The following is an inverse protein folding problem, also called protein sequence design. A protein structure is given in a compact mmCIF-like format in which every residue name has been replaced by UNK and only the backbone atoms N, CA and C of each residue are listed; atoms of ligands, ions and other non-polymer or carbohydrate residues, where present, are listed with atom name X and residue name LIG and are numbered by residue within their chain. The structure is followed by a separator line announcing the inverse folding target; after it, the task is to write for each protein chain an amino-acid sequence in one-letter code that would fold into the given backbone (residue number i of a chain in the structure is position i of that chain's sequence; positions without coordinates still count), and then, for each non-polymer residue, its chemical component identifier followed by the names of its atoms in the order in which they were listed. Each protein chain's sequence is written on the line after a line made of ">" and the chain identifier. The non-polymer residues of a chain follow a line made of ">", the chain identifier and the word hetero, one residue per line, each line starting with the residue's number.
data_IF_191697163849
#
_entry.id   IF_191697163849
#
_cell.length_a   1.000
_cell.length_b   1.000
_cell.length_c   1.000
_cell.angle_alpha   90.00
_cell.angle_beta   90.00
_cell.angle_gamma   90.00
#
_symmetry.space_group_name_H-M   'P 1'
#
loop_
_entity.id
_entity.type
_entity.pdbx_description
1 polymer ?
#
# COMPACT_ATOMS: atom_id res chain seq x y z
N UNK A 1 -16.23 4.04 -3.07
CA UNK A 1 -15.25 3.15 -4.06
C UNK A 1 -14.25 3.81 -4.79
N UNK A 2 -13.37 3.87 -4.20
CA UNK A 2 -12.36 4.72 -5.32
C UNK A 2 -12.33 4.15 -6.96
N UNK A 3 -11.83 5.55 -7.33
CA UNK A 3 -11.61 4.91 -8.95
C UNK A 3 -10.17 4.65 -9.51
N UNK A 4 -9.41 3.22 -9.35
CA UNK A 4 -8.53 2.98 -9.43
C UNK A 4 -7.70 2.64 -11.11
N UNK A 5 -8.92 2.70 -12.00
CA UNK A 5 -8.36 2.93 -13.47
C UNK A 5 -9.33 3.23 -13.92
N UNK A 6 -8.76 3.75 -15.87
CA UNK A 6 -9.22 4.49 -16.22
C UNK A 6 -10.29 3.54 -17.00
N UNK A 7 -9.78 2.62 -17.37
CA UNK A 7 -10.01 1.37 -17.76
C UNK A 7 -11.36 0.33 -17.44
N UNK A 8 -10.76 -0.04 -16.32
CA UNK A 8 -11.32 -0.72 -15.28
C UNK A 8 -12.95 -0.41 -15.18
N UNK A 9 -13.68 -1.80 -15.22
CA UNK A 9 -15.06 -1.46 -14.54
C UNK A 9 -15.57 -1.22 -13.50
N UNK A 10 -16.55 -0.74 -12.71
CA UNK A 10 -17.02 -0.20 -11.54
C UNK A 10 -16.88 -2.27 -10.67
N UNK A 11 -17.04 -2.81 -11.22
CA UNK A 11 -16.21 -4.45 -9.95
C UNK A 11 -15.05 -4.52 -10.04
N UNK A 12 -14.31 -3.65 -11.00
CA UNK A 12 -12.86 -4.01 -10.89
C UNK A 12 -12.26 -3.00 -9.66
N UNK A 13 -13.16 -1.79 -9.91
CA UNK A 13 -12.31 -0.94 -8.45
C UNK A 13 -12.95 -1.30 -7.42
N UNK A 14 -14.04 -1.94 -7.07
CA UNK A 14 -15.10 -2.51 -6.04
C UNK A 14 -13.94 -3.93 -5.41
N UNK A 15 -13.47 -4.06 -6.47
CA UNK A 15 -12.28 -5.71 -6.19
C UNK A 15 -10.98 -4.95 -5.36
N UNK A 16 -10.78 -3.65 -5.77
CA UNK A 16 -9.00 -3.21 -5.70
C UNK A 16 -9.34 -2.35 -4.19
N UNK A 17 -10.81 -1.76 -4.09
CA UNK A 17 -11.31 -1.29 -2.37
C UNK A 17 -11.33 -2.46 -1.45
N UNK A 18 -11.61 -3.61 -1.73
CA UNK A 18 -11.88 -5.15 -0.94
C UNK A 18 -10.59 -5.32 -0.94
N UNK A 19 -9.45 -5.13 -1.88
CA UNK A 19 -7.85 -5.69 -1.46
C UNK A 19 -7.01 -4.66 -0.47
N UNK A 20 -7.40 -3.05 -0.37
CA UNK A 20 -7.10 -2.22 0.08
C UNK A 20 -7.67 -1.85 1.58
N UNK A 21 -8.77 -2.14 1.66
CA UNK A 21 -9.61 -2.51 2.82
C UNK A 21 -8.73 -3.89 3.65
N UNK A 22 -8.50 -4.42 2.73
CA UNK A 22 -8.06 -6.05 3.80
C UNK A 22 -6.40 -5.62 3.99
N UNK A 23 -5.78 -5.19 3.47
CA UNK A 23 -4.50 -4.36 3.67
C UNK A 23 -3.99 -3.58 4.82
N UNK A 24 -5.06 -2.71 5.10
CA UNK A 24 -5.57 -1.84 6.15
C UNK A 24 -6.02 -2.48 7.27
N UNK A 25 -6.84 -3.29 7.43
CA UNK A 25 -7.47 -4.16 8.63
C UNK A 25 -5.77 -4.75 8.77
N UNK A 26 -4.86 -5.30 8.16
CA UNK A 26 -4.06 -6.09 8.46
C UNK A 26 -2.95 -5.46 9.08
N UNK A 27 -2.45 -4.16 8.51
CA UNK A 27 -1.40 -3.46 9.25
C UNK A 27 -2.27 -2.54 10.73
N UNK A 28 -3.69 -2.60 10.55
CA UNK A 28 -4.30 -1.76 11.78
C UNK A 28 -4.22 -3.16 13.20
N UNK A 29 -3.93 -4.25 12.86
CA UNK A 29 -4.59 -5.51 13.70
C UNK A 29 -2.54 -5.87 13.95
N UNK A 30 -1.73 -4.86 14.19
CA UNK A 30 -0.36 -5.47 14.20
C UNK A 30 -0.22 -4.74 15.37
N UNK A 31 0.40 -4.86 16.62
CA UNK A 31 1.23 -4.39 18.04
C UNK A 31 2.00 -2.72 17.63
N UNK A 32 1.53 -2.40 16.82
CA UNK A 32 2.28 -0.89 15.92
C UNK A 32 0.88 -0.14 15.84
N UNK A 33 -0.50 -0.35 15.78
CA UNK A 33 -1.59 0.68 15.20
C UNK A 33 -1.06 2.12 15.50
N UNK A 34 -1.01 2.33 17.01
CA UNK A 34 -1.22 3.64 17.74
C UNK A 34 0.47 4.61 17.04
N UNK A 35 1.13 3.80 16.69
CA UNK A 35 2.55 3.93 16.03
C UNK A 35 2.48 4.83 14.20
N UNK A 36 1.20 4.27 13.89
CA UNK A 36 0.72 4.48 12.34
C UNK A 36 0.18 5.83 12.63
N UNK A 37 0.40 7.03 11.49
CA UNK A 37 -0.17 8.11 11.10
C UNK A 37 -1.19 7.89 9.64
N UNK A 38 -0.80 7.26 8.77
CA UNK A 38 -0.96 7.11 7.60
C UNK A 38 -0.78 5.75 6.55
N UNK A 39 -2.04 4.93 5.92
CA UNK A 39 -1.30 4.85 5.03
C UNK A 39 -1.92 5.03 3.25
N UNK A 40 -0.87 4.89 2.37
CA UNK A 40 -1.68 6.00 1.72
C UNK A 40 -0.86 5.03 0.16
N UNK A 41 -1.70 5.30 -0.46
CA UNK A 41 -1.45 3.87 -1.95
C UNK A 41 -1.03 4.91 -2.96
N UNK A 42 0.04 3.94 -3.53
CA UNK A 42 0.55 5.08 -4.60
C UNK A 42 0.81 4.38 -5.86
N UNK A 43 1.30 4.76 -6.78
CA UNK A 43 1.66 4.02 -7.43
C UNK A 43 0.61 3.83 -9.55
N UNK A 44 0.14 2.68 -10.09
CA UNK A 44 -0.47 2.89 -11.07
C UNK A 44 -2.19 3.03 -10.60
N UNK A 45 -2.56 2.47 -9.10
CA UNK A 45 -3.66 2.49 -8.77
C UNK A 45 -3.84 3.61 -7.96
N UNK A 46 -3.14 4.14 -7.12
CA UNK A 46 -2.74 5.71 -6.33
C UNK A 46 -3.07 6.47 -7.39
N UNK A 47 -2.96 6.83 -8.86
CA UNK A 47 -2.80 7.87 -9.93
C UNK A 47 -4.53 7.49 -10.46
N UNK A 48 -4.97 6.14 -10.21
CA UNK A 48 -6.12 5.97 -10.69
C UNK A 48 -5.92 5.34 -12.65
N UNK A 49 -4.93 5.09 -12.63
CA UNK A 49 -3.73 4.42 -13.86
C UNK A 49 -4.37 2.72 -13.97
N UNK A 50 -4.11 2.11 -12.93
CA UNK A 50 -4.13 0.50 -12.92
C UNK A 50 -4.53 0.12 -13.92
N UNK A 51 -3.84 -1.34 -14.29
CA UNK A 51 -4.35 -2.04 -15.22
C UNK A 51 -5.42 -3.10 -14.80
N UNK A 52 -6.33 -3.52 -15.78
CA UNK A 52 -7.28 -4.64 -15.29
C UNK A 52 -6.76 -5.70 -16.33
N UNK A 53 -6.43 -6.27 -15.67
CA UNK A 53 -5.98 -7.53 -16.57
C UNK A 53 -7.15 -8.16 -16.77
N UNK A 54 -8.18 -8.85 -18.04
CA UNK A 54 -8.88 -9.74 -18.43
C UNK A 54 -8.34 -11.02 -18.70
N UNK A 55 -8.98 -11.95 -17.91
CA UNK A 55 -8.93 -13.71 -18.45
C UNK A 55 -10.35 -14.11 -18.35
N UNK A 56 -10.57 -14.83 -19.28
CA UNK A 56 -11.73 -15.33 -19.03
C UNK A 56 -13.27 -15.04 -18.93
N UNK A 57 -13.03 -13.75 -19.50
CA UNK A 57 -14.05 -12.53 -19.01
C UNK A 57 -14.48 -11.65 -17.68
N UNK A 58 -13.02 -11.90 -16.97
CA UNK A 58 -13.17 -11.44 -15.53
C UNK A 58 -12.23 -10.49 -15.22
N UNK A 59 -12.47 -9.77 -14.63
CA UNK A 59 -11.17 -8.48 -14.40
C UNK A 59 -10.54 -8.43 -13.19
N UNK A 60 -9.24 -8.83 -13.12
CA UNK A 60 -7.85 -9.00 -12.12
C UNK A 60 -7.45 -8.15 -12.04
N UNK A 61 -6.49 -7.27 -10.58
CA UNK A 61 -5.82 -6.33 -10.52
C UNK A 61 -4.29 -6.88 -11.52
N UNK A 62 -3.62 -5.87 -12.49
CA UNK A 62 -2.55 -6.68 -12.59
C UNK A 62 -1.14 -5.95 -12.04
N UNK A 63 -1.29 -4.94 -11.31
CA UNK A 63 -0.12 -3.43 -11.29
C UNK A 63 -0.32 -4.35 -9.51
N UNK A 64 1.51 -3.81 -9.10
CA UNK A 64 1.23 -4.21 -7.45
C UNK A 64 0.41 -3.08 -6.78
N UNK A 65 0.26 -3.17 -5.45
CA UNK A 65 -0.35 -2.66 -4.61
C UNK A 65 0.76 -1.81 -3.68
N UNK A 66 1.48 -1.35 -4.06
CA UNK A 66 2.17 0.46 -3.62
C UNK A 66 1.83 0.91 -2.60
N UNK A 67 1.78 0.81 -0.96
CA UNK A 67 1.33 1.01 0.02
C UNK A 67 2.53 2.31 1.09
N UNK A 68 2.37 3.59 0.93
CA UNK A 68 3.41 3.85 1.85
C UNK A 68 2.96 4.01 3.71
N UNK A 69 3.44 3.36 3.96
CA UNK A 69 2.91 3.65 6.01
C UNK A 69 3.44 4.23 6.64
N UNK A 70 2.98 4.98 6.87
CA UNK A 70 3.69 6.59 7.31
C UNK A 70 3.59 6.62 9.00
N UNK A 71 4.31 6.29 9.38
CA UNK A 71 4.71 6.16 10.88
C UNK A 71 4.48 7.97 11.69
N UNK A 72 4.25 7.82 12.70
CA UNK A 72 4.54 8.89 13.94
C UNK A 72 5.58 9.58 14.06
N UNK A 73 5.55 11.31 13.93
CA UNK A 73 7.48 11.68 14.29
C UNK A 73 8.06 11.11 15.55
N UNK A 74 9.08 11.50 15.52
CA UNK A 74 10.05 10.97 16.80
C UNK A 74 10.12 9.17 17.16
N UNK A 75 9.67 7.98 16.18
CA UNK A 75 9.47 7.15 16.76
C UNK A 75 10.98 6.57 16.73
N UNK A 76 11.29 5.77 18.30
CA UNK A 76 12.35 5.44 18.46
C UNK A 76 13.25 4.45 17.59
N UNK A 77 14.46 4.39 17.29
CA UNK A 77 14.81 3.75 15.85
C UNK A 77 14.85 1.86 15.88
N UNK A 78 14.80 1.64 17.39
CA UNK A 78 14.61 0.06 17.48
C UNK A 78 13.02 -0.22 17.23
N UNK A 79 12.37 0.53 17.33
CA UNK A 79 10.86 0.64 17.70
C UNK A 79 10.25 0.65 16.06
N UNK A 80 11.15 1.49 15.16
CA UNK A 80 11.02 1.27 13.79
C UNK A 80 11.44 0.57 13.02
N UNK A 81 12.72 -0.05 13.54
CA UNK A 81 13.28 -1.35 12.68
C UNK A 81 12.03 -2.47 12.84
N UNK A 82 11.67 -2.86 14.42
CA UNK A 82 10.43 -3.61 15.15
C UNK A 82 9.43 -3.71 14.07
N UNK A 83 8.94 -2.22 13.76
CA UNK A 83 7.48 -2.20 13.19
C UNK A 83 8.54 -2.80 11.62
N UNK A 84 8.87 -2.55 11.09
CA UNK A 84 9.74 -2.84 8.88
C UNK A 84 9.44 -4.17 9.31
N UNK A 85 10.03 -4.61 10.26
CA UNK A 85 10.08 -6.36 10.28
C UNK A 85 9.13 -6.92 10.14
N UNK A 86 8.14 -6.37 10.94
CA UNK A 86 6.53 -6.63 11.10
C UNK A 86 5.86 -6.63 9.84
N UNK A 87 6.43 -5.28 8.92
CA UNK A 87 5.64 -4.89 7.62
C UNK A 87 6.01 -5.86 6.56
N UNK A 88 7.15 -6.24 6.77
CA UNK A 88 7.99 -7.42 5.79
C UNK A 88 7.30 -8.78 6.07
N UNK A 89 6.92 -8.82 7.13
CA UNK A 89 6.17 -10.34 7.31
C UNK A 89 4.99 -10.08 6.85
N UNK A 90 3.79 -8.84 6.85
CA UNK A 90 2.64 -8.52 6.67
C UNK A 90 2.92 -8.83 4.88
N UNK A 91 3.53 -8.12 4.37
CA UNK A 91 3.96 -8.23 2.92
C UNK A 91 4.13 -9.45 2.18
N UNK A 92 4.22 -10.59 2.54
CA UNK A 92 4.52 -11.97 2.45
C UNK A 92 2.87 -12.64 2.62
N UNK A 93 2.24 -12.34 3.46
CA UNK A 93 1.44 -13.01 3.86
C UNK A 93 0.54 -12.54 3.14
N UNK A 94 -0.24 -10.62 3.00
CA UNK A 94 -0.75 -10.31 1.68
C UNK A 94 -0.29 -10.48 0.90
N UNK A 95 0.40 -10.67 0.14
CA UNK A 95 0.63 -11.16 -1.19
C UNK A 95 0.00 -12.14 -1.69
N UNK A 96 0.70 -13.32 -0.90
CA UNK A 96 0.10 -15.09 -0.84
C UNK A 96 -1.64 -14.56 -0.76
N UNK A 97 -1.70 -14.33 0.07
CA UNK A 97 -3.79 -14.21 0.35
C UNK A 97 -4.20 -13.20 -0.48
N UNK A 98 -3.77 -12.47 -1.45
CA UNK A 98 -4.48 -11.70 -2.60
C UNK A 98 -3.98 -11.79 -4.38
N UNK A 99 -3.06 -12.89 -3.88
CA UNK A 99 -2.27 -13.21 -5.05
C UNK A 99 -1.91 -11.85 -6.67
N UNK A 100 -1.49 -11.07 -5.52
CA UNK A 100 -1.28 -9.68 -6.24
C UNK A 100 0.38 -9.22 -5.26
N UNK A 101 1.38 -9.29 -5.92
CA UNK A 101 2.51 -8.20 -5.00
C UNK A 101 1.46 -7.04 -4.14
N UNK A 102 2.08 -7.35 -2.45
CA UNK A 102 1.53 -5.88 -1.84
C UNK A 102 3.12 -5.60 -1.42
N UNK A 103 3.57 -4.07 -1.40
CA UNK A 103 4.56 -3.68 -0.62
C UNK A 103 4.09 -2.47 0.01
N UNK A 104 4.92 -2.63 1.54
CA UNK A 104 4.51 -2.03 2.40
C UNK A 104 5.43 -1.26 2.67
N UNK A 105 6.09 -0.12 2.84
CA UNK A 105 7.03 0.95 2.48
C UNK A 105 6.94 1.40 4.12
N UNK A 106 7.61 1.63 4.58
CA UNK A 106 7.37 2.39 6.36
C UNK A 106 8.50 4.03 6.20
N UNK A 107 7.47 5.35 6.65
CA UNK A 107 8.12 6.13 6.53
C UNK A 107 7.94 6.61 7.77
N UNK A 108 8.57 7.74 7.75
CA UNK A 108 8.41 8.94 9.09
C UNK A 108 7.98 10.46 8.54
N UNK A 109 7.42 10.96 8.90
CA UNK A 109 7.51 12.72 8.43
C UNK A 109 8.67 13.10 7.85
N UNK A 110 9.96 13.03 8.77
CA UNK A 110 11.34 13.56 8.76
C UNK A 110 12.09 12.62 7.88
N UNK A 111 12.06 11.54 7.59
CA UNK A 111 12.61 10.71 5.95
C UNK A 111 11.92 10.94 5.14
N UNK A 112 10.68 11.24 4.93
CA UNK A 112 10.49 11.40 3.78
C UNK A 112 10.79 13.06 3.05
N UNK A 113 11.07 14.09 3.85
CA UNK A 113 11.68 14.81 3.78
C UNK A 113 13.23 15.32 3.00
N UNK A 114 13.41 14.09 3.77
CA UNK A 114 15.18 13.62 3.40
C UNK A 114 15.41 12.64 2.19
N UNK A 115 13.91 12.32 1.79
CA UNK A 115 13.68 11.05 0.30
C UNK A 115 14.59 11.65 -1.02
N UNK A 116 15.62 10.61 -0.96
CA UNK A 116 16.13 10.65 -2.80
C UNK A 116 15.09 11.15 -3.49
N UNK A 117 15.79 11.56 -4.79
CA UNK A 117 14.95 11.77 -5.46
C UNK A 117 14.42 10.16 -6.36
N UNK A 118 13.12 10.04 -6.32
CA UNK A 118 12.74 8.93 -6.95
C UNK A 118 11.05 9.28 -7.38
N UNK A 119 10.58 8.92 -8.84
CA UNK A 119 9.15 8.71 -8.45
C UNK A 119 8.17 8.82 -7.92
N UNK A 120 8.55 7.45 -6.53
CA UNK A 120 7.78 6.73 -5.95
C UNK A 120 7.48 8.43 -5.00
N UNK A 121 9.04 9.20 -4.47
CA UNK A 121 9.00 9.93 -3.52
C UNK A 121 8.58 11.08 -3.70
N UNK A 122 8.50 11.23 -5.42
CA UNK A 122 8.23 12.56 -5.95
C UNK A 122 6.60 12.46 -6.14
N UNK A 123 5.99 11.47 -6.16
CA UNK A 123 4.34 11.65 -5.83
C UNK A 123 3.93 12.09 -4.15
N UNK A 124 4.71 11.61 -3.27
CA UNK A 124 4.54 12.11 -2.45
C UNK A 124 4.91 13.60 -1.46
N UNK A 125 5.27 14.38 -2.68
CA UNK A 125 5.29 16.05 -2.23
C UNK A 125 4.18 16.68 -2.76
#
# INVERSE_FOLDING_TARGET
>A
MGKYSMKGSAAFDAGVDKALARIVERVRSTPFEDDLRAIVLMGGYGRGEGSPWVRDGEESAFNDYDCVVVARPGLASGRRSRLRSVLQALERDLTAELGITVDLYLHTPESLHRAEFSLMNLEMR
#
